data_IF_821421639635
#
_entry.id   IF_821421639635
#
_cell.length_a   1.000
_cell.length_b   1.000
_cell.length_c   1.000
_cell.angle_alpha   90.00
_cell.angle_beta   90.00
_cell.angle_gamma   90.00
#
_symmetry.space_group_name_H-M   'P 1'
#
loop_
_entity.id
_entity.type
_entity.pdbx_description
1 polymer ?
#
# COMPACT_ATOMS: atom_id res chain seq x y z
N UNK A 1 6.76 -6.13 13.15
CA UNK A 1 6.03 -6.39 12.18
C UNK A 1 6.58 -7.30 11.40
N UNK A 2 6.39 -8.22 11.33
CA UNK A 2 7.51 -9.52 10.25
C UNK A 2 7.21 -9.29 8.99
N UNK A 3 7.38 -9.57 7.72
CA UNK A 3 7.26 -9.15 6.12
C UNK A 3 5.94 -10.14 5.76
N UNK A 4 5.18 -10.88 6.47
CA UNK A 4 4.07 -11.80 6.32
C UNK A 4 2.79 -11.34 6.43
N UNK A 5 2.52 -10.13 6.95
CA UNK A 5 0.75 -9.28 6.95
C UNK A 5 1.19 -7.83 5.38
N UNK A 6 2.20 -7.71 4.53
CA UNK A 6 2.07 -6.91 3.53
C UNK A 6 0.93 -7.13 2.54
N UNK A 7 1.09 -8.63 2.07
CA UNK A 7 0.07 -8.63 0.90
C UNK A 7 -1.19 -9.02 1.59
N UNK A 8 -1.56 -9.20 2.82
CA UNK A 8 -2.54 -8.77 3.68
C UNK A 8 -3.23 -7.50 3.79
N UNK A 9 -2.16 -6.53 3.83
CA UNK A 9 -2.65 -5.31 4.27
C UNK A 9 -2.91 -4.70 2.32
N UNK A 10 -2.17 -5.06 2.00
CA UNK A 10 -2.90 -4.93 0.25
C UNK A 10 -3.68 -4.91 -0.66
N UNK A 11 -4.03 -6.74 0.13
CA UNK A 11 -5.44 -7.12 -0.30
C UNK A 11 -6.80 -6.37 -0.22
N UNK A 12 -6.60 -6.16 1.62
CA UNK A 12 -7.63 -5.40 2.07
C UNK A 12 -7.69 -3.91 1.83
N UNK A 13 -7.07 -3.41 0.96
CA UNK A 13 -6.88 -1.94 0.68
C UNK A 13 -7.56 -2.30 -0.93
N UNK A 14 -6.77 -3.60 -1.70
CA UNK A 14 -7.67 -3.43 -3.45
C UNK A 14 -9.56 -3.65 -2.66
N UNK A 15 -9.74 -4.66 -1.65
CA UNK A 15 -10.83 -5.10 -1.85
C UNK A 15 -12.18 -3.46 -0.73
N UNK A 16 -11.28 -2.67 -0.32
CA UNK A 16 -11.96 -1.45 -0.18
C UNK A 16 -12.30 -0.74 -1.19
N UNK A 17 -11.53 -0.81 -2.73
CA UNK A 17 -11.66 -0.04 -3.50
C UNK A 17 -10.43 0.66 -3.78
N UNK A 18 -9.05 0.42 -3.54
CA UNK A 18 -7.70 1.57 -3.81
C UNK A 18 -7.09 0.38 -4.76
N UNK A 19 -6.59 1.50 -5.33
CA UNK A 19 -5.73 0.88 -6.95
C UNK A 19 -4.21 0.73 -6.76
N UNK A 20 -4.01 -0.10 -7.08
CA UNK A 20 -2.32 -0.81 -7.33
C UNK A 20 -1.54 0.40 -8.30
N UNK A 21 -0.75 1.10 -7.99
CA UNK A 21 -0.15 1.50 -8.97
C UNK A 21 1.23 1.12 -9.02
N UNK A 22 1.62 1.35 -10.75
CA UNK A 22 3.08 1.14 -11.16
C UNK A 22 4.28 1.75 -10.77
N UNK A 23 4.02 2.26 -9.57
CA UNK A 23 5.07 3.45 -8.70
C UNK A 23 5.35 2.31 -7.38
N UNK A 24 6.23 2.32 -7.18
CA UNK A 24 6.78 2.04 -5.76
C UNK A 24 7.27 3.13 -4.69
N UNK A 25 6.99 2.40 -3.37
CA UNK A 25 7.26 3.45 -2.22
C UNK A 25 8.71 3.60 -2.03
N UNK A 26 8.98 4.26 -2.19
CA UNK A 26 11.30 4.83 -1.55
C UNK A 26 11.41 4.21 -0.44
N UNK A 27 10.73 4.45 0.70
CA UNK A 27 10.95 3.53 2.03
C UNK A 27 10.82 1.97 1.78
N UNK A 28 9.87 1.29 1.69
CA UNK A 28 9.57 -0.07 1.82
C UNK A 28 9.65 -0.61 0.45
N UNK A 29 9.82 -0.29 -0.61
CA UNK A 29 10.15 -0.95 -1.72
C UNK A 29 8.56 -1.23 -2.67
N UNK A 30 7.33 -1.14 -1.55
CA UNK A 30 5.59 -1.92 -2.12
C UNK A 30 5.59 -0.68 -2.95
N UNK A 31 4.38 -1.20 -3.99
CA UNK A 31 3.69 -0.58 -4.95
C UNK A 31 3.14 0.36 -3.67
N UNK A 32 2.65 1.70 -4.06
CA UNK A 32 1.70 2.87 -4.07
C UNK A 32 0.31 2.49 -4.38
N UNK A 33 -0.58 3.04 -3.60
CA UNK A 33 -2.15 3.03 -3.60
C UNK A 33 -2.74 4.23 -4.08
N UNK A 34 -3.58 4.29 -4.86
CA UNK A 34 -4.66 5.64 -5.08
C UNK A 34 -5.85 4.95 -3.94
N UNK A 35 -6.16 6.10 -2.90
CA UNK A 35 -6.66 5.07 -2.18
C UNK A 35 -7.99 6.79 -1.40
N UNK A 36 -9.23 6.50 -1.93
CA UNK A 36 -9.53 7.85 -1.52
C UNK A 36 -9.52 8.92 -2.49
N UNK A 37 -8.85 9.24 -4.07
CA UNK A 37 -8.22 10.01 -4.50
C UNK A 37 -6.82 10.66 -4.05
N UNK A 38 -5.89 10.05 -2.98
CA UNK A 38 -4.54 10.01 -2.35
C UNK A 38 -3.88 9.25 -2.85
N UNK A 39 -2.67 9.46 -3.15
CA UNK A 39 -1.59 8.53 -3.53
C UNK A 39 -0.82 8.06 -2.52
N UNK A 40 -1.16 7.02 -1.85
CA UNK A 40 -0.38 6.99 -0.68
C UNK A 40 0.48 5.76 -0.19
N UNK A 41 1.47 5.22 0.41
CA UNK A 41 2.17 4.13 1.05
C UNK A 41 0.90 3.20 2.30
N UNK A 42 0.79 2.24 1.79
CA UNK A 42 -0.43 1.16 2.79
C UNK A 42 0.63 0.72 3.47
N UNK A 43 1.49 0.31 3.45
CA UNK A 43 2.36 -0.53 4.64
C UNK A 43 3.24 0.28 5.59
N UNK A 44 3.79 1.78 5.25
CA UNK A 44 4.90 1.95 5.78
C UNK A 44 3.44 3.26 6.99
N UNK A 45 4.01 3.19 8.30
CA UNK A 45 3.20 3.90 9.07
C UNK A 45 3.60 5.87 8.64
N UNK A 46 2.66 6.43 8.57
CA UNK A 46 2.86 7.98 7.97
C UNK A 46 3.92 8.40 8.83
N UNK A 47 4.79 8.73 8.22
CA UNK A 47 6.34 9.61 8.84
C UNK A 47 6.15 10.64 8.70
#
# INVERSE_FOLDING_TARGET
MTVDNADEVMAEYLLKGGKMLAKSCKICGYPLFEYKGETQCVICPLG
#
